data_IF_148104810974
#
_entry.id   IF_148104810974
#
_cell.length_a   1.000
_cell.length_b   1.000
_cell.length_c   1.000
_cell.angle_alpha   90.00
_cell.angle_beta   90.00
_cell.angle_gamma   90.00
#
_symmetry.space_group_name_H-M   'P 1'
#
loop_
_entity.id
_entity.type
_entity.pdbx_description
1 polymer ?
#
# COMPACT_ATOMS: atom_id res chain seq x y z
N UNK A 1 85.39 -18.70 4.85
CA UNK A 1 85.40 -18.63 3.89
C UNK A 1 83.68 -17.76 3.29
N UNK A 2 83.74 -17.24 2.49
CA UNK A 2 82.65 -16.32 2.12
C UNK A 2 81.38 -17.38 1.58
N UNK A 3 80.27 -17.55 2.03
CA UNK A 3 79.65 -17.70 1.47
C UNK A 3 78.10 -16.53 0.74
N UNK A 4 78.22 -15.78 -0.02
CA UNK A 4 77.44 -15.00 -0.52
C UNK A 4 75.54 -15.02 -0.16
N UNK A 5 75.03 -14.12 1.11
CA UNK A 5 73.73 -13.95 1.16
C UNK A 5 73.27 -13.45 -0.68
N UNK A 6 72.66 -13.68 -1.03
CA UNK A 6 71.98 -13.00 -2.38
C UNK A 6 70.84 -12.21 -1.69
N UNK A 7 71.12 -10.75 -1.48
CA UNK A 7 69.91 -9.66 -1.56
C UNK A 7 68.56 -9.69 -2.47
N UNK A 8 67.23 -10.31 -1.64
CA UNK A 8 66.24 -10.35 -2.78
C UNK A 8 66.07 -8.53 -2.95
N UNK A 9 66.31 -8.01 -4.35
CA UNK A 9 66.15 -6.74 -4.50
C UNK A 9 64.82 -6.33 -4.17
N UNK A 10 64.14 -5.69 -3.13
CA UNK A 10 63.60 -4.53 -3.06
C UNK A 10 62.93 -4.09 -4.32
N UNK A 11 61.80 -4.41 -5.41
CA UNK A 11 61.40 -3.89 -5.80
C UNK A 11 60.64 -2.57 -5.18
N UNK A 12 61.52 -0.91 -6.38
CA UNK A 12 61.11 -0.10 -5.61
C UNK A 12 59.54 0.05 -6.59
N UNK A 13 58.84 0.35 -5.63
CA UNK A 13 57.13 0.54 -6.15
C UNK A 13 57.38 2.09 -5.97
N UNK A 14 56.92 2.88 -7.67
CA UNK A 14 56.74 3.61 -7.33
C UNK A 14 55.43 4.38 -6.75
N UNK A 15 55.88 5.18 -6.07
CA UNK A 15 54.41 6.09 -5.11
C UNK A 15 53.95 6.24 -5.93
N UNK A 16 52.34 6.11 -5.47
CA UNK A 16 51.33 6.79 -6.31
C UNK A 16 51.31 8.44 -6.03
N UNK A 17 51.56 9.01 -6.71
CA UNK A 17 51.14 10.66 -6.84
C UNK A 17 49.82 11.21 -7.18
N UNK A 18 48.62 10.54 -5.41
CA UNK A 18 47.72 10.83 -5.29
C UNK A 18 47.32 12.96 -5.77
N UNK A 19 47.21 12.81 -7.02
CA UNK A 19 46.60 13.61 -7.39
C UNK A 19 45.73 14.90 -7.42
N UNK A 20 45.69 15.42 -6.38
CA UNK A 20 45.09 16.12 -5.36
C UNK A 20 43.91 17.51 -5.81
N UNK A 21 44.73 17.84 -6.78
CA UNK A 21 44.00 18.27 -7.77
C UNK A 21 42.83 18.44 -8.36
N UNK A 22 42.84 16.82 -8.84
CA UNK A 22 41.71 16.14 -9.64
C UNK A 22 40.28 16.01 -9.04
N UNK A 23 40.15 15.44 -7.39
CA UNK A 23 39.41 15.42 -6.28
C UNK A 23 38.77 16.73 -6.42
N UNK A 24 39.51 17.76 -6.49
CA UNK A 24 38.25 19.21 -6.47
C UNK A 24 37.46 19.48 -7.60
N UNK A 25 37.71 19.45 -8.44
CA UNK A 25 36.72 19.42 -9.49
C UNK A 25 35.67 18.19 -10.02
N UNK A 26 35.95 17.24 -9.18
CA UNK A 26 34.97 16.44 -9.60
C UNK A 26 33.66 17.12 -8.94
N UNK A 27 32.61 17.23 -9.91
CA UNK A 27 31.23 17.56 -9.10
C UNK A 27 30.82 17.28 -7.96
N UNK A 28 30.68 17.61 -6.89
CA UNK A 28 30.10 17.11 -5.51
C UNK A 28 28.95 16.47 -5.64
N UNK A 29 28.74 15.28 -5.16
CA UNK A 29 27.02 14.60 -5.42
C UNK A 29 25.90 16.07 -4.85
N UNK A 30 26.57 16.79 -3.96
CA UNK A 30 25.86 18.14 -3.52
C UNK A 30 25.62 19.06 -4.87
N UNK A 31 25.96 19.02 -5.81
CA UNK A 31 25.66 19.63 -6.82
C UNK A 31 24.74 19.38 -7.95
N UNK A 32 24.40 18.50 -7.84
CA UNK A 32 23.00 17.26 -8.33
C UNK A 32 21.80 17.94 -7.41
N UNK A 33 22.01 18.15 -6.00
CA UNK A 33 20.93 18.18 -4.99
C UNK A 33 20.16 19.91 -5.07
N UNK A 34 21.38 20.51 -5.14
CA UNK A 34 21.28 22.00 -5.49
C UNK A 34 20.45 22.25 -6.55
N UNK A 35 20.46 21.86 -8.04
CA UNK A 35 19.62 21.87 -9.18
C UNK A 35 18.78 21.23 -9.09
N UNK A 36 18.24 20.31 -8.36
CA UNK A 36 16.65 19.83 -8.57
C UNK A 36 15.88 20.94 -6.97
N UNK A 37 16.45 20.99 -6.28
CA UNK A 37 15.47 22.02 -5.01
C UNK A 37 15.73 23.36 -6.24
N UNK A 38 16.32 23.68 -7.37
CA UNK A 38 16.45 24.97 -7.54
C UNK A 38 15.24 25.22 -8.52
N UNK A 39 15.16 23.57 -9.37
CA UNK A 39 13.71 23.60 -10.37
C UNK A 39 12.33 23.92 -9.55
N UNK A 40 11.97 23.15 -8.14
CA UNK A 40 11.14 23.38 -7.35
C UNK A 40 10.76 24.52 -6.85
N UNK A 41 11.87 25.42 -6.67
CA UNK A 41 11.35 26.41 -6.33
C UNK A 41 10.22 27.84 -7.28
N UNK A 42 10.63 27.03 -9.14
CA UNK A 42 9.46 28.06 -10.22
C UNK A 42 8.15 27.21 -10.00
N UNK A 43 8.07 26.37 -9.14
CA UNK A 43 6.70 25.18 -9.42
C UNK A 43 5.81 25.87 -7.82
N UNK A 44 6.80 26.46 -7.19
CA UNK A 44 5.91 26.90 -5.86
C UNK A 44 5.01 27.22 -5.54
N UNK A 45 4.15 27.50 -6.82
CA UNK A 45 2.49 27.71 -6.74
C UNK A 45 1.74 26.21 -6.34
N UNK A 46 2.36 25.08 -7.04
CA UNK A 46 1.61 23.80 -6.99
C UNK A 46 2.16 23.04 -6.18
N UNK A 47 2.79 23.25 -5.80
CA UNK A 47 3.95 22.26 -4.35
C UNK A 47 2.90 22.25 -3.46
N UNK A 48 2.00 23.46 -2.77
CA UNK A 48 1.01 23.01 -1.86
C UNK A 48 0.01 22.21 -1.96
N UNK A 49 -0.45 22.56 -2.99
CA UNK A 49 -1.82 21.81 -4.14
C UNK A 49 -1.16 20.03 -4.07
N UNK A 50 -0.17 19.63 -4.63
CA UNK A 50 0.26 18.42 -4.73
C UNK A 50 0.54 18.22 -3.58
N UNK A 51 0.91 18.53 -2.41
CA UNK A 51 0.87 18.26 -1.04
C UNK A 51 -0.45 18.19 -0.24
N UNK A 52 -1.40 18.50 -0.27
CA UNK A 52 -2.47 18.55 -0.06
C UNK A 52 -2.92 17.14 -0.56
N UNK A 53 -3.29 17.62 -1.78
CA UNK A 53 -3.70 16.09 -2.74
C UNK A 53 -3.11 15.02 -2.14
N UNK A 54 -1.50 14.88 -1.96
CA UNK A 54 -0.78 13.39 -1.15
C UNK A 54 -1.64 13.28 -0.12
N UNK A 55 -1.61 14.37 0.71
CA UNK A 55 -2.51 14.26 2.41
C UNK A 55 -3.72 13.57 2.15
N UNK A 56 -4.73 13.76 1.40
CA UNK A 56 -5.99 13.62 1.45
C UNK A 56 -5.97 12.08 0.83
N UNK A 57 -5.26 11.51 -0.63
CA UNK A 57 -4.80 10.41 -0.62
C UNK A 57 -4.51 9.18 0.60
N UNK A 58 -3.75 9.64 1.12
CA UNK A 58 -2.91 8.63 2.33
C UNK A 58 -4.26 8.78 3.27
N UNK A 59 -4.89 10.03 3.15
CA UNK A 59 -6.45 9.67 4.33
C UNK A 59 -7.18 8.93 3.88
N UNK A 60 -7.74 9.23 3.19
CA UNK A 60 -8.61 8.21 1.95
C UNK A 60 -7.77 6.36 2.39
N UNK A 61 -6.68 6.44 2.05
CA UNK A 61 -6.58 5.00 1.56
C UNK A 61 -6.45 4.33 3.04
N UNK A 62 -5.74 5.31 3.82
CA UNK A 62 -5.71 4.59 5.58
C UNK A 62 -6.76 3.97 6.23
N UNK A 63 -8.38 5.08 5.71
CA UNK A 63 -9.77 4.92 6.14
C UNK A 63 -10.45 3.90 5.62
N UNK A 64 -10.12 3.31 4.26
CA UNK A 64 -10.57 2.58 3.69
C UNK A 64 -9.92 1.42 2.76
N UNK A 65 -9.01 1.65 1.82
CA UNK A 65 -8.68 0.03 1.29
C UNK A 65 -7.37 0.00 2.14
N UNK A 66 -6.98 0.25 2.86
CA UNK A 66 -5.93 0.19 3.40
C UNK A 66 -5.61 -0.51 4.65
N UNK A 67 -7.01 -1.33 5.57
CA UNK A 67 -7.31 -1.49 6.67
C UNK A 67 -8.65 -2.76 6.46
N UNK A 68 -9.68 -2.25 5.53
CA UNK A 68 -10.68 -3.10 5.24
C UNK A 68 -10.62 -4.21 4.67
N UNK A 69 -9.45 -4.87 3.52
CA UNK A 69 -8.75 -6.21 3.16
C UNK A 69 -8.44 -7.11 3.95
N UNK A 70 -7.62 -6.04 5.41
CA UNK A 70 -7.01 -6.80 5.96
C UNK A 70 -8.01 -7.74 7.05
N UNK A 71 -8.48 -7.43 7.21
CA UNK A 71 -10.47 -7.29 8.41
C UNK A 71 -10.70 -9.08 7.54
N UNK A 72 -10.68 -9.61 6.01
CA UNK A 72 -10.82 -10.80 5.13
C UNK A 72 -11.24 -11.92 6.05
N UNK A 73 -10.74 -11.94 7.33
CA UNK A 73 -11.03 -13.56 8.21
C UNK A 73 -12.02 -13.39 8.82
N UNK A 74 -13.35 -12.86 8.49
CA UNK A 74 -14.15 -12.38 8.98
C UNK A 74 -15.01 -13.20 7.67
N UNK A 75 -15.00 -13.47 6.47
CA UNK A 75 -15.54 -13.91 5.62
C UNK A 75 -15.42 -15.43 5.41
N UNK A 76 -14.14 -15.69 6.25
CA UNK A 76 -14.30 -17.64 6.10
C UNK A 76 -14.00 -18.03 7.28
N UNK A 77 -15.07 -19.57 6.79
CA UNK A 77 -15.24 -20.24 7.65
C UNK A 77 -14.51 -20.48 8.99
N UNK A 78 -14.72 -20.84 9.87
CA UNK A 78 -13.73 -21.38 11.00
C UNK A 78 -13.13 -22.43 10.46
N UNK A 79 -13.34 -23.66 9.46
CA UNK A 79 -12.41 -24.97 9.61
C UNK A 79 -11.80 -23.70 8.16
N UNK A 80 -11.91 -23.15 7.57
CA UNK A 80 -10.93 -22.69 6.32
C UNK A 80 -10.50 -21.30 6.53
N UNK A 81 -10.78 -20.88 7.68
CA UNK A 81 -10.12 -19.12 7.88
C UNK A 81 -8.55 -19.26 7.75
N UNK A 82 -7.80 -19.97 8.31
CA UNK A 82 -6.35 -20.59 7.68
C UNK A 82 -5.97 -20.43 6.74
N UNK A 83 -6.46 -21.08 5.63
CA UNK A 83 -5.87 -21.69 4.68
C UNK A 83 -6.88 -20.29 3.62
N UNK A 84 -7.62 -19.84 3.93
CA UNK A 84 -8.37 -18.67 2.84
C UNK A 84 -7.90 -17.13 3.34
N UNK A 85 -7.13 -17.44 4.57
CA UNK A 85 -6.65 -15.91 4.61
C UNK A 85 -5.21 -15.91 4.25
N UNK A 86 -3.87 -17.24 4.52
CA UNK A 86 -2.99 -17.24 3.89
C UNK A 86 -2.68 -17.22 2.05
N UNK A 87 -4.23 -17.69 1.61
CA UNK A 87 -3.92 -17.61 -0.03
C UNK A 87 -4.27 -16.04 -0.44
N UNK A 88 -5.07 -15.56 0.47
CA UNK A 88 -5.67 -14.24 -0.22
C UNK A 88 -4.55 -13.04 -0.30
N UNK A 89 -3.67 -13.34 1.23
CA UNK A 89 -2.43 -12.62 1.90
C UNK A 89 -1.42 -13.11 0.58
N UNK A 90 -1.53 -14.39 0.00
CA UNK A 90 -0.66 -14.36 -0.80
C UNK A 90 -0.22 -14.09 -1.85
N UNK A 91 -1.61 -13.86 -2.92
CA UNK A 91 -2.72 -13.31 -4.17
C UNK A 91 -1.97 -11.55 -3.54
N UNK A 92 -2.16 -11.03 -2.68
CA UNK A 92 -1.91 -9.37 -1.87
C UNK A 92 -0.56 -9.39 -2.04
N UNK A 93 0.53 -10.17 -2.28
CA UNK A 93 1.69 -10.07 -1.83
C UNK A 93 2.19 -10.21 -3.15
N UNK A 94 1.79 -11.28 -3.77
CA UNK A 94 1.95 -11.26 -5.54
C UNK A 94 1.58 -10.11 -6.26
N UNK A 95 0.10 -9.51 -6.14
CA UNK A 95 0.20 -8.18 -6.87
C UNK A 95 1.27 -6.91 -6.38
N UNK A 96 1.39 -7.20 -5.52
CA UNK A 96 2.61 -6.04 -4.87
C UNK A 96 3.72 -6.08 -5.30
N UNK A 97 3.99 -7.41 -5.85
CA UNK A 97 5.51 -7.89 -6.48
C UNK A 97 5.07 -7.46 -8.02
N UNK A 98 3.90 -8.23 -8.69
CA UNK A 98 3.54 -8.13 -9.83
C UNK A 98 3.89 -6.17 -10.40
N UNK A 99 3.22 -5.26 -9.14
CA UNK A 99 3.12 -3.96 -9.65
C UNK A 99 4.78 -2.99 -9.49
N UNK A 100 5.87 -4.13 -8.08
CA UNK A 100 6.71 -3.04 -8.12
C UNK A 100 8.26 -3.79 -9.23
N UNK A 101 7.40 -4.68 -10.06
CA UNK A 101 8.41 -5.00 -11.31
C UNK A 101 8.14 -4.08 -12.31
N UNK A 102 6.80 -3.81 -12.61
CA UNK A 102 6.37 -3.32 -13.89
C UNK A 102 6.47 -2.16 -14.00
N UNK A 103 6.22 -1.28 -12.67
CA UNK A 103 6.10 -0.08 -12.74
C UNK A 103 6.93 0.65 -12.72
N UNK A 104 8.22 0.54 -12.91
CA UNK A 104 8.72 1.45 -13.87
C UNK A 104 9.25 1.37 -15.30
N UNK A 105 8.79 0.35 -15.82
CA UNK A 105 8.87 0.00 -16.83
C UNK A 105 7.74 1.05 -17.59
N UNK A 106 6.97 0.61 -16.95
CA UNK A 106 5.44 1.65 -17.20
C UNK A 106 5.78 3.14 -16.96
N UNK A 107 6.30 3.54 -16.59
CA UNK A 107 6.30 5.09 -16.22
C UNK A 107 7.74 5.12 -17.37
N UNK A 108 8.50 4.54 -18.10
CA UNK A 108 9.24 4.73 -19.36
C UNK A 108 8.44 4.52 -20.37
N UNK A 109 7.31 3.56 -20.34
CA UNK A 109 6.93 3.60 -21.62
C UNK A 109 5.88 4.77 -22.20
N UNK A 110 4.98 5.17 -21.12
CA UNK A 110 3.53 5.46 -21.60
C UNK A 110 3.82 7.36 -20.78
N UNK A 111 4.67 7.65 -20.07
CA UNK A 111 5.00 8.66 -19.45
C UNK A 111 4.54 8.91 -17.93
N UNK A 112 4.48 9.13 -16.66
CA UNK A 112 4.42 9.25 -15.32
C UNK A 112 2.98 9.61 -15.31
N UNK A 113 2.19 10.32 -16.09
CA UNK A 113 0.94 10.91 -16.03
C UNK A 113 -0.19 10.01 -16.46
N UNK A 114 0.35 9.25 -17.73
CA UNK A 114 -0.31 8.12 -18.05
C UNK A 114 -0.23 6.89 -16.93
N UNK A 115 0.69 6.89 -16.87
CA UNK A 115 0.81 5.34 -15.68
C UNK A 115 0.10 5.94 -14.06
N UNK A 116 -0.49 6.91 -13.86
CA UNK A 116 -0.95 7.46 -12.65
C UNK A 116 -2.77 7.11 -13.17
N UNK A 117 -2.60 7.81 -14.34
CA UNK A 117 -4.13 7.74 -14.56
C UNK A 117 -4.80 6.33 -14.81
N UNK A 118 -4.13 5.47 -15.51
CA UNK A 118 -4.15 3.75 -15.71
C UNK A 118 -4.16 2.84 -14.36
N UNK A 119 -3.23 3.08 -13.26
CA UNK A 119 -3.80 2.82 -11.93
C UNK A 119 -5.13 3.37 -11.50
N UNK A 120 -5.62 5.27 -11.54
CA UNK A 120 -6.42 5.29 -11.44
C UNK A 120 -7.61 4.63 -11.54
N UNK A 121 -7.35 4.21 -13.53
CA UNK A 121 -8.90 3.64 -14.05
C UNK A 121 -8.27 2.18 -13.14
N UNK A 122 -7.82 1.39 -12.92
CA UNK A 122 -7.84 0.08 -12.22
C UNK A 122 -8.50 0.12 -10.34
N UNK A 123 -8.09 1.09 -9.95
CA UNK A 123 -8.50 1.61 -8.68
C UNK A 123 -10.02 1.97 -8.50
N UNK A 124 -11.12 2.64 -9.68
CA UNK A 124 -12.35 2.77 -10.18
C UNK A 124 -13.42 1.68 -10.69
N UNK A 125 -12.29 0.99 -11.17
CA UNK A 125 -12.78 -0.60 -11.37
C UNK A 125 -12.68 -1.25 -10.53
N UNK A 126 -12.29 -1.44 -9.27
CA UNK A 126 -12.17 -1.73 -8.22
C UNK A 126 -13.05 -1.47 -7.00
N UNK A 127 -13.83 -0.36 -7.46
CA UNK A 127 -14.38 0.06 -6.33
C UNK A 127 -15.99 0.07 -7.24
N UNK A 128 -15.98 -0.13 -8.23
CA UNK A 128 -17.56 -0.42 -9.18
C UNK A 128 -17.74 -2.37 -8.68
N UNK A 129 -16.35 -2.76 -8.83
CA UNK A 129 -16.27 -4.29 -8.42
C UNK A 129 -17.03 -4.55 -6.81
N UNK A 130 -16.40 -3.64 -5.79
CA UNK A 130 -16.81 -3.64 -4.77
C UNK A 130 -17.83 -3.13 -3.80
N UNK A 131 -18.77 -2.05 -4.78
CA UNK A 131 -19.89 -1.57 -4.47
C UNK A 131 -20.94 -2.53 -5.19
N UNK A 132 -21.13 -3.36 -5.90
CA UNK A 132 -21.69 -4.54 -6.81
C UNK A 132 -21.81 -5.45 -6.14
N UNK A 133 -20.10 -6.07 -6.18
CA UNK A 133 -20.12 -7.82 -6.01
C UNK A 133 -19.61 -8.30 -4.38
N UNK A 134 -19.11 -7.25 -3.92
CA UNK A 134 -18.97 -7.23 -1.99
C UNK A 134 -20.41 -7.14 -1.14
N UNK A 135 -20.77 -8.30 -0.20
CA UNK A 135 -21.75 -7.88 0.22
C UNK A 135 -21.38 -7.46 1.77
N UNK A 136 -22.08 -6.27 2.11
CA UNK A 136 -21.96 -5.74 3.24
C UNK A 136 -21.81 -6.41 4.43
N UNK A 137 -20.24 -7.27 4.98
CA UNK A 137 -20.83 -8.32 6.57
C UNK A 137 -20.16 -7.69 7.93
N UNK A 138 -20.70 -6.14 8.03
CA UNK A 138 -20.58 -5.41 8.78
C UNK A 138 -21.77 -5.70 9.77
N UNK A 139 -21.69 -5.83 10.73
CA UNK A 139 -22.98 -6.68 12.03
C UNK A 139 -23.46 -7.63 11.90
N UNK A 140 -23.35 -8.31 10.85
CA UNK A 140 -23.40 -10.17 11.00
C UNK A 140 -22.88 -10.80 11.99
N UNK A 141 -23.10 -11.70 12.71
CA UNK A 141 -22.37 -13.07 13.32
C UNK A 141 -21.40 -13.64 12.41
N UNK A 142 -20.52 -14.39 12.51
CA UNK A 142 -19.77 -15.53 11.56
C UNK A 142 -20.67 -16.47 10.76
N UNK A 143 -21.58 -16.96 11.76
CA UNK A 143 -22.49 -17.57 11.06
C UNK A 143 -23.18 -17.39 9.95
N UNK A 144 -24.33 -15.62 10.38
CA UNK A 144 -24.94 -15.25 9.83
C UNK A 144 -24.02 -14.70 7.88
N UNK A 145 -23.03 -14.15 8.33
CA UNK A 145 -22.58 -14.01 6.89
C UNK A 145 -21.73 -15.55 6.29
N UNK A 146 -21.95 -16.57 6.82
CA UNK A 146 -21.81 -17.29 6.06
C UNK A 146 -23.48 -17.60 4.95
N UNK A 147 -24.42 -17.69 5.68
CA UNK A 147 -25.41 -17.65 5.30
C UNK A 147 -26.08 -16.99 4.17
N UNK A 148 -25.30 -15.48 3.89
CA UNK A 148 -25.31 -14.52 3.08
C UNK A 148 -24.50 -15.28 1.99
N UNK A 149 -23.43 -16.41 1.76
CA UNK A 149 -22.41 -16.70 0.77
C UNK A 149 -23.49 -18.40 0.29
N UNK A 150 -24.01 -19.06 1.08
CA UNK A 150 -24.46 -19.69 0.90
C UNK A 150 -25.63 -19.90 -0.74
N UNK A 151 -25.81 -18.66 -1.13
CA UNK A 151 -26.71 -18.98 -2.38
C UNK A 151 -26.08 -18.18 -3.06
N UNK A 152 -25.03 -17.46 -3.40
CA UNK A 152 -23.99 -16.87 -4.25
C UNK A 152 -23.40 -15.73 -3.75
N UNK A 153 -23.46 -14.23 -4.34
CA UNK A 153 -22.74 -13.14 -3.69
C UNK A 153 -23.52 -12.61 -2.63
N UNK A 154 -24.48 -12.79 -2.51
CA UNK A 154 -25.86 -12.35 -1.33
C UNK A 154 -25.84 -11.50 -1.17
N UNK A 155 -25.29 -10.18 -2.17
CA UNK A 155 -25.71 -8.70 -1.87
C UNK A 155 -27.13 -8.61 -1.27
N UNK A 156 -28.01 -8.92 -1.86
CA UNK A 156 -29.43 -8.28 -1.24
C UNK A 156 -29.92 -8.83 0.11
N UNK A 157 -29.36 -10.19 0.64
CA UNK A 157 -29.81 -11.21 0.92
C UNK A 157 -28.68 -10.06 2.30
N UNK A 158 -27.74 -9.89 2.37
CA UNK A 158 -26.83 -9.12 3.29
C UNK A 158 -27.79 -8.01 3.53
N UNK A 159 -27.97 -7.22 3.00
CA UNK A 159 -28.70 -5.96 3.04
C UNK A 159 -30.10 -6.03 3.87
N UNK A 160 -30.94 -7.16 3.71
CA UNK A 160 -32.23 -7.43 4.15
C UNK A 160 -31.81 -7.68 5.66
N UNK A 161 -30.96 -8.60 5.66
CA UNK A 161 -30.64 -9.27 7.38
C UNK A 161 -29.97 -7.75 8.03
N UNK A 162 -29.28 -7.09 7.48
CA UNK A 162 -28.64 -6.09 8.28
C UNK A 162 -30.08 -4.93 8.44
N UNK A 163 -31.21 -4.97 7.32
CA UNK A 163 -32.07 -4.16 8.02
C UNK A 163 -32.90 -4.35 9.00
N UNK A 164 -33.32 -5.71 9.20
CA UNK A 164 -34.13 -6.54 10.36
C UNK A 164 -33.47 -6.57 11.64
N UNK A 165 -31.74 -6.64 11.39
CA UNK A 165 -31.04 -6.30 12.65
C UNK A 165 -30.91 -5.06 13.10
N UNK A 166 -30.90 -4.08 12.33
CA UNK A 166 -30.42 -2.36 12.81
C UNK A 166 -31.92 -1.82 13.51
N UNK A 167 -33.29 -2.91 13.11
CA UNK A 167 -34.44 -2.60 13.89
C UNK A 167 -34.67 -2.79 14.68
N UNK A 168 -34.41 -4.60 14.90
CA UNK A 168 -34.26 -5.13 15.88
C UNK A 168 -33.74 -4.54 17.29
N UNK A 169 -32.14 -4.12 17.03
CA UNK A 169 -31.08 -3.19 17.92
C UNK A 169 -31.79 -1.93 18.50
N UNK A 170 -32.60 -1.32 17.26
CA UNK A 170 -32.75 0.11 17.62
C UNK A 170 -34.93 -0.21 18.95
N UNK A 171 -34.71 -1.09 18.99
CA UNK A 171 -36.22 -1.31 19.71
C UNK A 171 -36.01 -2.01 21.01
N UNK A 172 -34.60 -2.79 21.32
CA UNK A 172 -33.54 -2.72 22.38
C UNK A 172 -33.41 -1.70 22.94
N UNK A 173 -32.85 -0.81 22.37
CA UNK A 173 -32.05 0.47 22.75
C UNK A 173 -33.18 1.22 23.42
N UNK A 174 -34.51 1.22 23.18
CA UNK A 174 -36.27 1.85 23.26
C UNK A 174 -36.24 1.11 24.40
N UNK A 175 -36.22 -0.05 24.32
CA UNK A 175 -37.07 -0.53 25.58
C UNK A 175 -36.18 -0.04 26.68
N UNK A 176 -34.73 -0.37 26.81
CA UNK A 176 -33.42 -0.46 28.30
C UNK A 176 -33.83 1.10 28.25
N UNK A 177 -34.15 2.08 27.42
CA UNK A 177 -34.53 3.50 27.73
C UNK A 177 -35.93 3.84 28.71
N UNK A 178 -36.83 2.72 28.28
CA UNK A 178 -37.52 2.95 28.87
C UNK A 178 -37.50 2.65 30.50
N UNK A 179 -36.99 1.38 30.86
CA UNK A 179 -36.71 0.47 31.73
C UNK A 179 -35.75 1.49 32.85
N UNK A 180 -34.57 2.44 32.17
CA UNK A 180 -34.06 3.64 33.22
C UNK A 180 -35.34 4.41 33.92
N UNK A 181 -36.15 4.57 32.58
CA UNK A 181 -37.00 5.96 33.23
C UNK A 181 -38.01 5.77 34.31
N UNK A 182 -38.57 4.14 34.15
CA UNK A 182 -39.10 3.61 35.45
C UNK A 182 -38.26 2.99 36.67
N UNK A 183 -37.02 3.07 36.85
CA UNK A 183 -36.38 2.51 37.68
C UNK A 183 -35.62 3.62 38.72
#
# INVERSE_FOLDING_TARGET
MRKVARPVRCAFIPEPKIDLDRQILAPSPFSSTRRQVSGSLLDQKWSPVVLAAMIIYVAFYATGIGNIPWQQQELFHVSVRGIGTSISTACNWAGNLIISLTFLSLINAITPSGAFGLYAGICFLGALFCIFLYPETALLSLEETLEVFSDGFGVEKAKHMRRHKKEAMRQLRAGDGQIKQVA
#
